data_IF_466390643440
#
_entry.id   IF_466390643440
#
_cell.length_a   1.000
_cell.length_b   1.000
_cell.length_c   1.000
_cell.angle_alpha   90.00
_cell.angle_beta   90.00
_cell.angle_gamma   90.00
#
_symmetry.space_group_name_H-M   'P 1'
#
loop_
_entity.id
_entity.type
_entity.pdbx_description
1 polymer ?
#
# COMPACT_ATOMS: atom_id res chain seq x y z
N UNK A 1 -7.02 -21.95 24.55
CA UNK A 1 -6.38 -22.34 22.72
C UNK A 1 -5.67 -20.87 22.36
N UNK A 2 -4.46 -21.25 21.55
CA UNK A 2 -3.60 -20.49 20.96
C UNK A 2 -4.08 -19.53 19.90
N UNK A 3 -4.14 -18.20 19.79
CA UNK A 3 -4.52 -17.88 18.18
C UNK A 3 -3.17 -16.96 17.92
N UNK A 4 -2.40 -18.01 16.86
CA UNK A 4 -1.24 -16.99 16.52
C UNK A 4 -1.59 -16.27 15.04
N UNK A 5 -2.56 -15.24 14.87
CA UNK A 5 -2.85 -14.58 13.64
C UNK A 5 -1.51 -13.57 14.02
N UNK A 6 -1.65 -12.82 15.34
CA UNK A 6 -0.63 -11.54 15.50
C UNK A 6 0.78 -11.99 14.99
N UNK A 7 0.83 -13.04 16.20
CA UNK A 7 2.30 -13.64 15.42
C UNK A 7 2.87 -14.05 14.39
N UNK A 8 1.61 -14.49 13.23
CA UNK A 8 2.38 -14.33 11.85
C UNK A 8 2.02 -12.89 10.66
N UNK A 9 0.98 -12.27 11.10
CA UNK A 9 1.43 -10.67 10.74
C UNK A 9 2.09 -9.96 11.20
N UNK A 10 3.13 -10.37 12.37
CA UNK A 10 4.65 -9.70 12.56
C UNK A 10 5.80 -10.07 11.58
N UNK A 11 5.38 -11.20 10.86
CA UNK A 11 6.23 -11.95 9.76
C UNK A 11 6.23 -10.81 8.71
N UNK A 12 5.70 -9.67 8.31
CA UNK A 12 5.72 -9.37 7.29
C UNK A 12 6.76 -8.32 7.27
N UNK A 13 7.51 -8.12 8.80
CA UNK A 13 8.82 -7.04 8.60
C UNK A 13 9.95 -8.33 7.97
N UNK A 14 9.65 -9.47 7.65
CA UNK A 14 11.00 -10.10 6.94
C UNK A 14 10.94 -10.58 5.17
N UNK A 15 9.37 -9.98 4.61
CA UNK A 15 9.49 -9.75 3.53
C UNK A 15 10.00 -8.46 3.07
N UNK A 16 10.87 -8.27 2.21
CA UNK A 16 11.32 -7.40 1.40
C UNK A 16 10.50 -7.03 0.15
N UNK A 17 9.96 -6.45 -0.33
CA UNK A 17 9.68 -5.56 -0.96
C UNK A 17 10.65 -5.28 -2.12
N UNK A 18 10.76 -5.16 -3.77
CA UNK A 18 11.33 -5.07 -4.68
C UNK A 18 12.49 -6.03 -4.61
N UNK A 19 12.13 -6.91 -4.45
CA UNK A 19 13.34 -7.98 -4.33
C UNK A 19 14.06 -8.48 -5.76
N UNK A 20 13.57 -7.97 -6.63
CA UNK A 20 14.18 -8.10 -8.12
C UNK A 20 15.18 -6.85 -8.42
N UNK A 21 14.90 -5.97 -7.74
CA UNK A 21 15.33 -4.40 -7.57
C UNK A 21 16.54 -4.20 -6.75
N UNK A 22 17.82 -3.55 -7.34
CA UNK A 22 18.87 -2.84 -6.17
C UNK A 22 18.46 -2.17 -5.43
N UNK A 23 18.05 -1.95 -4.63
CA UNK A 23 17.93 -0.42 -4.00
C UNK A 23 19.05 -0.02 -2.42
N UNK A 24 19.02 1.25 -2.32
CA UNK A 24 19.80 1.77 -1.53
C UNK A 24 19.64 1.23 0.14
N UNK A 25 18.57 1.43 0.07
CA UNK A 25 17.87 1.01 1.50
C UNK A 25 16.67 -0.07 1.22
N UNK A 26 16.45 -0.87 2.06
CA UNK A 26 15.84 -2.33 1.96
C UNK A 26 14.37 -1.55 2.26
N UNK A 27 13.27 -2.06 2.19
CA UNK A 27 11.98 -1.63 2.26
C UNK A 27 11.10 -3.03 2.59
N UNK A 28 10.44 -3.05 3.51
CA UNK A 28 10.20 -4.18 4.39
C UNK A 28 8.05 -3.92 4.20
N UNK A 29 7.78 -5.32 3.96
CA UNK A 29 6.07 -5.02 3.68
C UNK A 29 5.34 -4.34 4.71
N UNK A 30 5.87 -4.69 6.27
CA UNK A 30 5.58 -3.81 7.52
C UNK A 30 5.67 -2.13 7.26
N UNK A 31 7.10 -1.74 6.33
CA UNK A 31 6.88 -0.56 6.32
C UNK A 31 6.09 0.26 5.39
N UNK A 32 6.20 -0.34 4.45
CA UNK A 32 5.17 -0.20 2.84
C UNK A 32 3.52 0.26 3.65
N UNK A 33 3.38 -0.60 4.24
CA UNK A 33 1.52 -1.34 5.20
C UNK A 33 1.54 0.33 6.14
N UNK A 34 1.91 0.23 7.03
CA UNK A 34 2.37 1.43 7.79
C UNK A 34 2.81 2.82 6.96
N UNK A 35 3.47 2.93 5.63
CA UNK A 35 3.27 3.59 5.09
C UNK A 35 2.15 4.57 3.88
N UNK A 36 1.41 3.39 3.53
CA UNK A 36 0.60 3.26 2.61
C UNK A 36 -1.10 3.88 3.83
N UNK A 37 -0.68 3.05 5.00
CA UNK A 37 -2.11 3.81 5.84
C UNK A 37 -2.30 5.12 6.43
N UNK A 38 -0.92 5.86 6.83
CA UNK A 38 -0.73 7.32 7.06
C UNK A 38 -1.25 7.91 5.73
N UNK A 39 -0.76 7.96 4.34
CA UNK A 39 -0.84 8.06 3.03
C UNK A 39 -2.97 8.32 2.94
N UNK A 40 -3.14 7.26 3.17
CA UNK A 40 -4.50 6.61 2.86
C UNK A 40 -5.41 7.34 3.79
N UNK A 41 -5.18 7.40 5.32
CA UNK A 41 -5.47 9.03 5.93
C UNK A 41 -5.37 10.07 5.76
N UNK A 42 -4.21 10.58 5.39
CA UNK A 42 -4.03 11.83 4.91
C UNK A 42 -5.30 12.28 3.52
N UNK A 43 -5.14 11.44 2.19
CA UNK A 43 -5.80 10.77 1.51
C UNK A 43 -7.10 11.26 1.87
N UNK A 44 -7.48 11.05 2.55
CA UNK A 44 -9.48 10.91 3.55
C UNK A 44 -9.30 12.06 4.17
N UNK A 45 -8.39 12.83 4.29
CA UNK A 45 -8.16 14.49 4.92
C UNK A 45 -8.12 15.41 3.94
N UNK A 46 -7.44 14.91 2.65
CA UNK A 46 -7.67 16.07 1.43
C UNK A 46 -9.24 15.33 1.00
N UNK A 47 -9.37 14.39 0.95
CA UNK A 47 -10.83 14.30 -0.02
C UNK A 47 -12.00 15.11 1.13
N UNK A 48 -11.87 15.04 2.46
CA UNK A 48 -12.86 15.76 3.56
C UNK A 48 -12.78 17.31 2.91
N UNK A 49 -11.67 17.62 2.92
CA UNK A 49 -11.20 19.12 3.09
C UNK A 49 -11.31 20.38 1.41
N UNK A 50 -11.18 19.23 0.62
CA UNK A 50 -10.27 20.06 -0.72
C UNK A 50 -11.31 19.67 -1.98
N UNK A 51 -11.35 17.90 -1.74
CA UNK A 51 -12.11 17.59 -2.98
C UNK A 51 -14.13 17.13 -2.80
N UNK A 52 -13.93 16.79 -1.93
CA UNK A 52 -15.52 16.52 -1.38
C UNK A 52 -15.82 15.32 -1.74
N UNK A 53 -14.82 14.34 -1.84
CA UNK A 53 -14.78 13.06 -1.94
C UNK A 53 -15.89 12.04 -0.48
N UNK A 54 -16.93 11.39 -0.52
CA UNK A 54 -17.21 10.92 0.89
C UNK A 54 -16.62 9.79 1.26
N UNK A 55 -15.96 9.83 2.41
CA UNK A 55 -15.14 8.38 3.19
C UNK A 55 -14.99 8.42 4.68
N UNK A 56 -14.60 7.32 5.36
CA UNK A 56 -14.53 7.14 6.30
C UNK A 56 -12.65 7.10 6.70
N UNK A 57 -12.33 8.01 6.94
CA UNK A 57 -10.40 8.00 7.04
C UNK A 57 -10.21 6.79 7.79
N UNK A 58 -10.51 6.15 9.07
CA UNK A 58 -10.24 5.20 9.98
C UNK A 58 -10.36 4.08 9.52
N UNK A 59 -11.77 3.74 8.68
CA UNK A 59 -11.79 2.65 7.98
C UNK A 59 -10.50 2.41 6.76
N UNK A 60 -10.60 3.47 6.40
CA UNK A 60 -9.66 3.19 4.96
C UNK A 60 -7.87 3.22 5.28
N UNK A 61 -7.61 3.83 6.79
CA UNK A 61 -6.76 3.66 7.46
C UNK A 61 -5.85 2.21 7.63
N UNK A 62 -7.44 2.24 8.50
CA UNK A 62 -7.04 0.38 8.81
C UNK A 62 -7.04 -0.79 7.92
N UNK A 63 -8.12 -0.21 7.23
CA UNK A 63 -7.69 -1.41 5.81
C UNK A 63 -6.24 -1.38 4.66
N UNK A 64 -5.59 -0.46 5.12
CA UNK A 64 -4.33 -0.04 4.49
C UNK A 64 -3.19 -0.98 5.15
N UNK A 65 -4.01 -0.87 6.88
CA UNK A 65 -2.72 -1.84 7.74
C UNK A 65 -2.37 -3.36 7.14
N UNK A 66 -4.04 -3.39 6.78
CA UNK A 66 -4.38 -5.28 6.25
C UNK A 66 -3.96 -5.58 4.75
N UNK A 67 -4.17 -4.70 3.97
CA UNK A 67 -4.55 -5.10 2.41
C UNK A 67 -3.23 -5.78 1.90
N UNK A 68 -1.97 -5.73 2.14
CA UNK A 68 -1.17 -6.50 2.21
C UNK A 68 -1.06 -7.90 2.96
N UNK A 69 -1.38 -7.53 4.27
CA UNK A 69 -1.31 -9.28 4.96
C UNK A 69 -1.37 -10.74 4.32
N UNK A 70 -2.36 -10.41 3.09
CA UNK A 70 -2.44 -11.71 2.03
C UNK A 70 -0.72 -12.61 2.09
N UNK A 71 0.11 -11.54 1.68
CA UNK A 71 1.38 -11.51 1.23
C UNK A 71 2.65 -11.97 2.10
N UNK A 72 2.12 -12.26 3.34
CA UNK A 72 2.71 -13.67 4.62
C UNK A 72 2.98 -14.89 4.08
N UNK A 73 1.71 -15.08 3.01
CA UNK A 73 1.59 -16.27 2.64
C UNK A 73 2.11 -16.40 1.33
N UNK A 74 1.97 -15.35 0.07
CA UNK A 74 2.26 -15.63 -1.42
C UNK A 74 3.32 -14.96 -1.42
N UNK A 75 3.78 -14.48 -0.24
CA UNK A 75 5.51 -13.40 -0.84
C UNK A 75 5.16 -12.41 -1.21
N UNK A 76 5.58 -10.99 -1.26
CA UNK A 76 5.60 -10.22 -2.87
C UNK A 76 5.93 -10.12 -4.28
N UNK A 77 5.21 -10.41 -4.64
CA UNK A 77 5.62 -10.76 -6.26
C UNK A 77 5.38 -9.83 -6.49
N UNK A 78 7.07 -9.22 -7.56
CA UNK A 78 6.93 -8.84 -8.68
C UNK A 78 6.10 -8.31 -9.45
N UNK A 79 5.68 -7.19 -9.82
CA UNK A 79 4.44 -6.57 -10.77
C UNK A 79 4.47 -7.44 -11.98
N UNK A 80 5.95 -7.55 -12.46
CA UNK A 80 6.18 -7.79 -13.91
C UNK A 80 5.92 -9.27 -14.26
N UNK A 81 5.96 -9.83 -12.56
CA UNK A 81 5.73 -11.77 -12.90
C UNK A 81 4.04 -11.75 -12.24
N UNK A 82 3.63 -10.98 -11.61
CA UNK A 82 2.38 -10.79 -11.26
C UNK A 82 1.00 -11.25 -12.36
N UNK A 83 1.47 -10.14 -13.31
CA UNK A 83 1.03 -9.79 -14.85
C UNK A 83 1.26 -10.35 -15.74
N UNK A 84 2.43 -11.23 -16.17
CA UNK A 84 2.76 -11.93 -16.66
C UNK A 84 2.00 -12.76 -17.71
N UNK A 85 0.48 -13.28 -17.25
CA UNK A 85 -0.37 -13.73 -18.12
C UNK A 85 -1.63 -13.73 -17.44
N UNK A 86 -3.06 -13.69 -17.92
CA UNK A 86 -4.30 -13.54 -17.12
C UNK A 86 -4.28 -14.81 -16.23
N UNK A 87 -3.70 -16.07 -16.46
CA UNK A 87 -4.49 -17.13 -15.51
C UNK A 87 -3.60 -16.73 -14.50
N UNK A 88 -2.06 -16.56 -14.59
CA UNK A 88 -1.23 -16.21 -13.28
C UNK A 88 -1.61 -15.13 -12.69
N UNK A 89 -1.76 -14.15 -12.89
CA UNK A 89 -2.60 -13.31 -12.26
C UNK A 89 -3.94 -13.72 -11.80
N UNK A 90 -5.27 -14.59 -12.45
CA UNK A 90 -6.12 -15.33 -11.68
C UNK A 90 -5.67 -15.90 -10.85
N UNK A 91 -4.88 -17.29 -10.82
CA UNK A 91 -4.40 -17.61 -9.44
C UNK A 91 -3.61 -17.32 -8.42
N UNK A 92 -3.39 -15.90 -8.78
CA UNK A 92 -2.32 -15.58 -8.03
C UNK A 92 -3.99 -14.56 -6.83
N UNK A 93 -4.83 -14.08 -7.38
CA UNK A 93 -5.92 -13.52 -7.13
C UNK A 93 -6.81 -14.80 -6.04
N UNK A 94 -6.57 -15.95 -6.62
CA UNK A 94 -7.07 -16.73 -5.90
C UNK A 94 -6.49 -17.36 -4.83
N UNK A 95 -4.91 -17.44 -4.51
CA UNK A 95 -3.92 -17.52 -3.69
C UNK A 95 -4.65 -16.47 -2.64
N UNK A 96 -4.65 -15.08 -3.00
CA UNK A 96 -4.64 -14.37 -1.89
C UNK A 96 -6.11 -13.95 -1.43
N UNK A 97 -6.81 -14.37 -1.82
CA UNK A 97 -8.41 -14.98 -1.34
C UNK A 97 -8.31 -15.98 -0.56
N UNK A 98 -7.46 -16.83 -0.27
CA UNK A 98 -6.94 -18.25 0.12
C UNK A 98 -6.47 -18.18 1.71
N UNK A 99 -5.81 -16.91 1.10
CA UNK A 99 -4.65 -16.58 2.19
C UNK A 99 -5.21 -15.84 3.25
N UNK A 100 -6.49 -14.99 2.93
CA UNK A 100 -7.36 -13.56 3.87
C UNK A 100 -7.84 -15.13 4.42
N UNK A 101 -8.65 -16.24 3.79
CA UNK A 101 -9.46 -17.12 4.36
C UNK A 101 -8.74 -17.97 5.51
N UNK A 102 -7.53 -18.38 5.76
CA UNK A 102 -7.01 -19.30 6.28
C UNK A 102 -6.24 -18.61 7.22
N UNK A 103 -5.80 -16.67 7.19
CA UNK A 103 -5.53 -15.98 7.91
C UNK A 103 -6.53 -15.27 8.82
N UNK A 104 -8.13 -15.41 9.03
CA UNK A 104 -9.06 -15.28 9.27
C UNK A 104 -9.32 -16.62 10.63
N UNK A 105 -9.01 -18.08 9.85
CA UNK A 105 -9.58 -19.34 10.52
C UNK A 105 -8.15 -19.19 11.68
N UNK A 106 -7.11 -18.54 11.91
CA UNK A 106 -6.30 -18.28 13.14
C UNK A 106 -6.73 -17.13 14.27
N UNK A 107 -8.06 -16.89 13.87
CA UNK A 107 -9.21 -15.64 15.13
C UNK A 107 -10.12 -16.60 15.52
N UNK A 108 -10.50 -16.66 16.72
CA UNK A 108 -11.65 -16.58 17.04
C UNK A 108 -12.74 -16.29 16.17
N UNK A 109 -14.31 -16.48 16.17
CA UNK A 109 -15.02 -15.77 15.15
C UNK A 109 -15.22 -14.54 15.13
N UNK A 110 -15.66 -14.01 16.39
CA UNK A 110 -15.74 -13.09 16.50
C UNK A 110 -14.99 -12.00 15.98
N UNK A 111 -13.89 -11.93 16.58
CA UNK A 111 -12.74 -11.10 15.81
C UNK A 111 -12.47 -11.29 14.25
N UNK A 112 -12.43 -12.58 13.53
CA UNK A 112 -12.25 -12.98 12.23
C UNK A 112 -13.26 -12.07 11.92
N UNK A 113 -14.95 -12.01 12.13
CA UNK A 113 -16.23 -11.41 11.33
C UNK A 113 -15.31 -9.58 11.47
N UNK A 114 -14.62 -9.05 12.53
CA UNK A 114 -14.29 -7.51 11.84
C UNK A 114 -13.32 -7.58 11.40
N UNK A 115 -12.14 -8.19 11.38
CA UNK A 115 -10.69 -8.27 10.83
C UNK A 115 -10.88 -8.56 9.43
N UNK A 116 -11.32 -9.61 8.84
CA UNK A 116 -11.70 -10.31 7.68
C UNK A 116 -12.11 -9.23 6.25
N UNK A 117 -12.55 -8.13 6.69
CA UNK A 117 -13.57 -6.95 5.86
C UNK A 117 -12.66 -5.88 5.57
N UNK A 118 -11.43 -5.91 6.57
CA UNK A 118 -10.38 -5.15 6.13
C UNK A 118 -9.05 -5.30 5.27
N UNK A 119 -9.15 -7.30 5.37
CA UNK A 119 -8.13 -7.87 4.62
C UNK A 119 -8.26 -8.25 3.10
N UNK A 120 -9.85 -8.06 2.99
CA UNK A 120 -10.24 -8.40 1.71
C UNK A 120 -11.03 -7.29 0.87
N UNK A 121 -11.04 -6.17 2.11
CA UNK A 121 -11.27 -4.68 1.18
C UNK A 121 -12.53 -4.51 1.42
N UNK A 122 -13.50 -5.49 1.65
CA UNK A 122 -14.96 -5.22 1.57
C UNK A 122 -15.67 -4.43 2.35
N UNK A 123 -15.00 -3.97 3.50
CA UNK A 123 -14.94 -2.87 4.26
C UNK A 123 -15.23 -1.89 3.72
N UNK A 124 -14.44 -1.34 2.45
CA UNK A 124 -14.44 -0.20 1.95
C UNK A 124 -15.30 0.12 0.55
N UNK A 125 -15.98 1.23 0.83
CA UNK A 125 -16.84 1.98 -0.58
C UNK A 125 -15.63 1.93 -1.85
N UNK A 126 -16.31 1.85 -3.05
CA UNK A 126 -15.42 1.91 -4.42
C UNK A 126 -14.71 3.01 -4.50
N UNK A 127 -15.13 4.53 -3.73
CA UNK A 127 -14.15 5.36 -3.46
C UNK A 127 -12.98 5.22 -2.44
N UNK A 128 -12.95 4.52 -1.62
CA UNK A 128 -12.44 4.37 -0.38
C UNK A 128 -11.18 3.27 -0.97
N UNK A 129 -12.17 2.46 -1.86
CA UNK A 129 -11.03 1.54 -2.76
C UNK A 129 -9.73 1.99 -3.53
N UNK A 130 -10.53 3.17 -4.25
CA UNK A 130 -9.54 4.07 -4.42
C UNK A 130 -8.68 5.01 -4.13
N UNK A 131 -8.80 5.58 -3.21
CA UNK A 131 -8.37 6.00 -2.29
C UNK A 131 -6.76 5.50 -1.74
N UNK A 132 -7.11 4.35 -1.39
CA UNK A 132 -6.45 3.12 -0.51
C UNK A 132 -5.90 2.83 -1.86
N UNK A 133 -5.90 2.56 -3.14
CA UNK A 133 -5.24 2.23 -4.24
C UNK A 133 -4.00 3.31 -4.43
N UNK A 134 -4.52 4.50 -4.30
CA UNK A 134 -3.73 6.00 -4.59
C UNK A 134 -2.81 6.10 -3.84
N UNK A 135 -3.32 5.71 -2.51
CA UNK A 135 -1.94 5.65 -1.39
C UNK A 135 -0.86 4.63 -1.14
N UNK A 136 -1.36 3.16 -2.02
CA UNK A 136 -0.51 1.76 -1.95
C UNK A 136 0.44 2.76 -3.50
N UNK A 137 0.09 3.37 -4.63
CA UNK A 137 0.89 3.88 -5.81
C UNK A 137 1.84 5.11 -5.07
N UNK A 138 1.23 5.74 -3.97
CA UNK A 138 1.94 7.18 -3.96
C UNK A 138 2.91 6.25 -2.94
N UNK A 139 2.60 5.55 -1.94
CA UNK A 139 4.31 4.99 -1.12
C UNK A 139 4.89 4.26 -2.19
N UNK A 140 4.75 3.64 -3.28
CA UNK A 140 5.72 2.94 -4.30
C UNK A 140 6.16 4.04 -5.05
N UNK A 141 5.71 5.25 -5.13
CA UNK A 141 6.48 6.30 -6.45
C UNK A 141 7.52 7.23 -5.04
N UNK A 142 6.72 6.95 -3.67
CA UNK A 142 7.57 7.65 -2.86
C UNK A 142 8.94 7.26 -2.60
N UNK A 143 8.85 5.88 -2.65
CA UNK A 143 10.15 4.87 -2.57
C UNK A 143 10.69 5.08 -3.79
N UNK A 144 10.41 4.86 -5.00
CA UNK A 144 10.95 5.52 -6.56
C UNK A 144 11.71 6.70 -6.32
N UNK A 145 11.33 8.02 -5.83
CA UNK A 145 11.59 8.64 -5.39
C UNK A 145 12.93 9.11 -4.37
N UNK A 146 12.82 8.47 -3.31
CA UNK A 146 14.27 8.52 -2.44
C UNK A 146 15.24 7.75 -3.21
N UNK A 147 14.86 6.41 -3.70
CA UNK A 147 16.19 6.17 -4.45
C UNK A 147 16.98 6.57 -5.80
N UNK A 148 16.02 7.25 -6.59
CA UNK A 148 16.21 8.20 -7.74
C UNK A 148 17.37 9.49 -7.01
N UNK A 149 17.00 10.19 -5.79
CA UNK A 149 17.84 11.13 -5.10
C UNK A 149 18.57 10.40 -4.51
N UNK A 150 18.89 9.34 -4.04
CA UNK A 150 19.88 8.26 -3.44
C UNK A 150 20.79 7.99 -4.65
N UNK A 151 20.61 8.42 -6.11
CA UNK A 151 21.55 8.16 -7.19
C UNK A 151 21.29 7.09 -7.64
N UNK A 152 19.99 6.44 -7.47
CA UNK A 152 19.71 4.42 -7.87
C UNK A 152 18.75 5.05 -9.32
N UNK A 153 19.71 4.79 -10.80
CA UNK A 153 18.68 4.98 -11.17
C UNK A 153 18.23 4.01 -11.61
N UNK A 154 18.22 2.59 -11.20
CA UNK A 154 17.35 1.37 -11.73
C UNK A 154 15.73 1.63 -11.20
N UNK A 155 15.27 2.76 -10.23
CA UNK A 155 13.73 3.30 -10.42
C UNK A 155 12.93 3.80 -11.07
N UNK A 156 14.07 4.22 -12.24
CA UNK A 156 13.79 5.52 -13.01
C UNK A 156 12.46 5.31 -14.03
N UNK A 157 12.33 3.97 -14.15
CA UNK A 157 11.53 3.29 -14.68
C UNK A 157 10.08 2.81 -14.32
N UNK A 158 10.42 2.71 -12.98
CA UNK A 158 9.12 2.25 -11.84
C UNK A 158 8.78 3.89 -11.63
N UNK A 159 9.40 4.70 -11.42
CA UNK A 159 8.94 6.21 -10.74
C UNK A 159 7.92 6.69 -12.23
N UNK A 160 8.31 6.53 -13.53
CA UNK A 160 7.54 7.04 -14.52
C UNK A 160 6.32 5.81 -14.04
N UNK A 161 6.28 4.73 -14.48
CA UNK A 161 5.31 3.85 -14.47
C UNK A 161 3.90 4.61 -13.58
N UNK A 162 4.83 4.46 -12.35
CA UNK A 162 3.97 4.67 -10.93
C UNK A 162 3.18 6.33 -11.07
N UNK A 163 4.06 7.14 -11.46
CA UNK A 163 3.48 8.60 -12.14
C UNK A 163 2.15 8.66 -12.96
N UNK A 164 2.96 7.49 -14.18
CA UNK A 164 1.38 7.95 -15.19
C UNK A 164 -0.15 6.80 -14.42
N UNK A 165 0.30 5.51 -13.81
CA UNK A 165 -0.71 4.67 -13.15
C UNK A 165 -1.72 5.78 -12.20
N UNK A 166 -0.67 6.76 -11.32
CA UNK A 166 -1.76 7.79 -10.54
C UNK A 166 -2.46 8.90 -11.40
N UNK A 167 -1.61 9.41 -12.54
CA UNK A 167 -2.61 9.89 -13.41
C UNK A 167 -3.63 9.55 -13.71
N UNK A 168 -3.38 8.19 -14.51
CA UNK A 168 -4.89 7.34 -14.94
C UNK A 168 -6.38 6.95 -13.93
N UNK A 169 -5.44 7.10 -12.85
CA UNK A 169 -6.34 6.80 -11.90
C UNK A 169 -7.97 7.92 -11.74
N UNK A 170 -7.54 9.21 -12.32
CA UNK A 170 -8.18 10.23 -12.52
C UNK A 170 -8.55 10.44 -10.88
N UNK A 171 -7.72 10.60 -9.49
CA UNK A 171 -7.79 11.08 -8.42
C UNK A 171 -7.72 11.98 -7.73
N UNK A 172 -8.57 13.26 -7.53
CA UNK A 172 -8.00 14.55 -7.35
C UNK A 172 -7.31 14.31 -6.16
N UNK A 173 -7.46 14.00 -4.80
CA UNK A 173 -6.86 13.79 -3.94
C UNK A 173 -5.30 13.41 -3.96
N UNK A 174 -4.99 12.25 -4.82
CA UNK A 174 -3.15 11.81 -5.23
C UNK A 174 -3.01 13.33 -6.33
N UNK A 175 -3.79 13.87 -7.58
CA UNK A 175 -3.16 14.89 -7.70
C UNK A 175 -2.71 15.99 -6.89
N UNK A 176 -3.72 16.50 -5.81
CA UNK A 176 -3.37 17.77 -4.93
C UNK A 176 -2.07 17.08 -4.14
N UNK A 177 -2.09 15.70 -3.89
CA UNK A 177 -1.06 15.30 -2.82
C UNK A 177 0.37 15.52 -3.95
N UNK A 178 0.73 15.15 -5.38
CA UNK A 178 1.22 15.08 -5.98
C UNK A 178 1.99 16.79 -6.43
N UNK A 179 1.18 17.75 -5.79
CA UNK A 179 1.53 18.73 -6.53
C UNK A 179 1.98 19.63 -4.95
N UNK A 180 1.15 19.02 -3.40
CA UNK A 180 1.57 19.74 -2.84
C UNK A 180 2.49 19.30 -1.73
N UNK A 181 2.56 17.74 -1.78
CA UNK A 181 3.53 17.20 -0.82
C UNK A 181 4.39 16.47 -1.27
N UNK A 182 4.38 15.55 -2.64
CA UNK A 182 5.37 14.70 -2.92
C UNK A 182 7.01 15.80 -3.56
N UNK A 183 6.93 17.44 -3.93
CA UNK A 183 7.90 18.00 -3.92
C UNK A 183 8.65 17.67 -2.43
N UNK A 184 8.15 17.96 -1.85
CA UNK A 184 8.78 17.73 0.14
C UNK A 184 9.71 16.48 -0.14
N UNK A 185 9.74 15.35 -0.56
CA UNK A 185 10.26 14.27 -0.53
C UNK A 185 11.42 14.22 -0.97
N UNK A 186 12.04 15.52 -1.67
CA UNK A 186 13.43 15.58 -2.38
C UNK A 186 14.09 16.86 -1.46
N UNK A 187 13.77 17.10 -0.40
CA UNK A 187 14.07 18.87 0.66
C UNK A 187 15.17 17.07 1.77
N UNK A 188 15.74 18.07 2.25
CA UNK A 188 16.90 17.56 3.79
C UNK A 188 15.92 17.95 5.05
N UNK A 189 16.52 17.45 6.16
CA UNK A 189 15.79 17.56 7.01
C UNK A 189 15.94 19.21 7.29
N UNK A 190 16.56 20.04 7.35
CA UNK A 190 17.13 21.22 7.34
C UNK A 190 15.86 22.39 6.81
N UNK A 191 15.57 21.93 5.61
CA UNK A 191 14.75 22.48 4.69
C UNK A 191 13.30 21.91 5.14
N UNK A 192 13.12 20.95 5.55
CA UNK A 192 11.45 19.86 5.70
C UNK A 192 11.02 20.94 7.17
N UNK A 193 12.00 21.25 8.00
CA UNK A 193 11.98 21.90 9.57
C UNK A 193 12.21 23.62 9.51
N UNK A 194 11.90 24.06 7.80
CA UNK A 194 11.85 25.41 8.04
C UNK A 194 10.65 26.02 7.86
N UNK A 195 9.65 25.86 8.87
CA UNK A 195 8.54 26.84 9.24
C UNK A 195 8.60 28.22 9.37
#
# INVERSE_FOLDING_TARGET
MLYPFSALLARMKYITRWSLMHSTRAESLSEHTCDTALLAHLLCLIAKHYTGTPCRPEVVAVAALYHDAPEIITGDMPTPVKYHSPALRDAYKALETESVRSMAALLPAELAAELTPCMDGTALTAEEHRLLKAADRLSALIKCTEEQRSGNHEFDAALTQQRAALQAMQCPEADWFLEHCLPCYTQNLDELTKL
#
